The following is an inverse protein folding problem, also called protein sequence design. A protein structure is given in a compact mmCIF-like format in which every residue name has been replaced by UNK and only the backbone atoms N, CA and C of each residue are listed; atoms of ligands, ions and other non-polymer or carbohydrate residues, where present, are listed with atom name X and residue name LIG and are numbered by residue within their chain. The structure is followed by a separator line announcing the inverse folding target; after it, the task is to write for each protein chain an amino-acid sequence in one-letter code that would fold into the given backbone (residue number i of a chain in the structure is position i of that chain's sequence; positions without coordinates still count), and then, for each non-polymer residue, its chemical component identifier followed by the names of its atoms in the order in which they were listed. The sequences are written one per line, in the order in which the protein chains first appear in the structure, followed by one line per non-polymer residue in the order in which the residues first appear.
data_IF_643089984823
#
_entry.id   IF_643089984823
#
_cell.length_a   1.000
_cell.length_b   1.000
_cell.length_c   1.000
_cell.angle_alpha   90.00
_cell.angle_beta   90.00
_cell.angle_gamma   90.00
#
_symmetry.space_group_name_H-M   'P 1'
#
loop_
_entity.id
_entity.type
_entity.pdbx_description
1 polymer ?
#
# COMPACT_ATOMS: atom_id res chain seq x y z
N UNK A 1 6.28 -44.27 41.19
CA UNK A 1 5.89 -42.73 41.34
C UNK A 1 6.40 -42.42 40.08
N UNK A 2 5.37 -41.58 39.62
CA UNK A 2 4.96 -41.52 37.89
C UNK A 2 5.72 -40.00 37.40
N UNK A 3 6.64 -39.47 37.13
CA UNK A 3 7.03 -38.46 36.19
C UNK A 3 5.91 -37.79 35.16
N UNK A 4 5.00 -36.69 35.45
CA UNK A 4 4.50 -36.28 35.00
C UNK A 4 5.44 -34.89 33.74
N UNK A 5 5.56 -35.41 32.25
CA UNK A 5 6.52 -34.85 31.14
C UNK A 5 5.48 -34.13 30.86
N UNK A 6 5.67 -32.63 31.30
CA UNK A 6 4.61 -31.74 30.82
C UNK A 6 5.73 -31.44 29.42
N UNK A 7 4.84 -31.44 28.27
CA UNK A 7 5.23 -31.02 27.27
C UNK A 7 5.37 -29.34 27.03
N UNK A 8 6.50 -29.09 26.45
CA UNK A 8 7.17 -27.89 26.36
C UNK A 8 6.13 -26.99 24.85
N UNK A 9 5.15 -26.52 25.31
CA UNK A 9 4.30 -25.67 24.16
C UNK A 9 5.08 -24.46 23.79
N UNK A 10 6.05 -24.71 22.40
CA UNK A 10 6.67 -23.63 21.61
C UNK A 10 6.02 -23.12 20.88
N UNK A 11 4.63 -22.25 21.91
CA UNK A 11 3.84 -20.74 21.51
C UNK A 11 5.11 -20.32 20.52
N UNK A 12 5.36 -20.39 19.34
CA UNK A 12 6.07 -19.39 18.52
C UNK A 12 4.78 -18.59 17.70
N UNK A 13 5.12 -17.81 18.73
CA UNK A 13 3.97 -16.46 18.49
C UNK A 13 4.22 -15.65 17.34
N UNK A 14 4.09 -16.71 16.06
CA UNK A 14 4.26 -16.05 14.66
C UNK A 14 3.78 -14.82 14.52
N UNK A 15 4.81 -13.45 14.99
CA UNK A 15 4.12 -11.94 14.40
C UNK A 15 4.09 -12.24 13.33
N UNK A 16 2.71 -12.12 12.82
CA UNK A 16 2.27 -12.05 11.76
C UNK A 16 2.71 -11.84 10.43
N UNK A 17 3.40 -12.42 9.53
CA UNK A 17 3.56 -12.32 8.15
C UNK A 17 3.20 -10.62 7.69
N UNK A 18 4.25 -9.50 8.14
CA UNK A 18 4.13 -8.41 7.83
C UNK A 18 4.28 -8.36 5.84
N UNK A 19 3.05 -8.37 5.21
CA UNK A 19 3.07 -8.28 3.30
C UNK A 19 3.64 -7.57 3.49
N UNK A 20 5.09 -7.69 2.53
CA UNK A 20 5.85 -6.85 1.66
C UNK A 20 5.35 -5.44 0.96
N UNK A 21 5.15 -4.47 1.20
CA UNK A 21 4.23 -3.86 0.47
C UNK A 21 5.49 -3.18 -0.75
N UNK A 22 5.23 -3.74 -1.44
CA UNK A 22 5.90 -2.93 -2.81
C UNK A 22 5.38 -1.79 -3.36
N UNK A 23 6.60 -0.70 -3.20
CA UNK A 23 6.73 0.35 -3.14
C UNK A 23 7.35 0.89 -5.02
N UNK A 24 5.89 1.50 -5.69
CA UNK A 24 6.28 2.17 -7.50
C UNK A 24 6.49 4.13 -7.08
N UNK A 25 7.12 4.28 -8.09
CA UNK A 25 7.65 5.51 -8.38
C UNK A 25 6.62 6.38 -9.23
N UNK A 26 6.08 6.97 -8.75
CA UNK A 26 4.77 8.04 -9.53
C UNK A 26 5.01 9.22 -9.67
N UNK A 27 5.32 9.63 -11.32
CA UNK A 27 5.55 10.88 -11.69
C UNK A 27 4.58 11.92 -11.62
N UNK A 28 5.08 13.21 -11.20
CA UNK A 28 3.76 14.31 -10.66
C UNK A 28 3.62 15.17 -12.52
N UNK A 29 3.06 16.06 -12.00
CA UNK A 29 2.96 16.73 -13.31
C UNK A 29 4.14 17.68 -13.54
N UNK A 30 4.65 18.14 -12.19
CA UNK A 30 5.77 18.87 -12.11
C UNK A 30 7.39 18.08 -12.31
N UNK A 31 7.29 16.43 -12.86
CA UNK A 31 8.38 16.05 -12.67
C UNK A 31 8.98 15.23 -11.64
N UNK A 32 8.36 15.62 -10.48
CA UNK A 32 9.15 15.07 -9.28
C UNK A 32 8.17 13.35 -8.65
N UNK A 33 8.85 12.59 -8.25
CA UNK A 33 8.86 11.44 -8.05
C UNK A 33 8.02 11.09 -5.96
N UNK A 34 6.75 10.16 -6.13
CA UNK A 34 6.24 9.52 -5.25
C UNK A 34 5.99 8.40 -5.16
N UNK A 35 6.36 8.11 -3.72
CA UNK A 35 6.45 6.72 -3.44
C UNK A 35 4.72 6.24 -3.26
N UNK A 36 4.39 5.22 -4.05
CA UNK A 36 2.95 4.60 -3.83
C UNK A 36 2.88 3.21 -3.76
N UNK A 37 2.05 2.43 -2.31
CA UNK A 37 1.75 1.14 -2.57
C UNK A 37 1.25 0.76 -3.76
N UNK A 38 2.24 -0.34 -4.60
CA UNK A 38 1.63 -0.83 -5.92
C UNK A 38 0.40 -0.90 -6.25
N UNK A 39 -0.73 -1.58 -5.34
CA UNK A 39 -2.01 -1.71 -5.53
C UNK A 39 -2.63 -0.19 -5.33
N UNK A 40 -2.40 0.81 -5.36
CA UNK A 40 -2.90 2.14 -5.31
C UNK A 40 -2.13 2.88 -6.87
N UNK A 41 -0.97 2.30 -7.49
CA UNK A 41 -0.41 2.61 -8.04
C UNK A 41 -1.24 3.33 -9.41
N UNK A 42 -2.09 2.63 -9.79
CA UNK A 42 -3.15 2.81 -11.13
C UNK A 42 -4.13 4.21 -10.94
N UNK A 43 -4.64 4.11 -9.88
CA UNK A 43 -5.47 4.78 -9.31
C UNK A 43 -5.12 6.24 -8.21
N UNK A 44 -4.06 6.13 -8.21
CA UNK A 44 -3.66 7.47 -6.79
C UNK A 44 -3.31 9.06 -7.96
N UNK A 45 -4.17 9.78 -7.45
CA UNK A 45 -4.13 11.10 -7.97
C UNK A 45 -2.76 11.31 -7.89
N UNK A 46 -2.23 12.48 -8.81
CA UNK A 46 -1.15 13.23 -9.10
C UNK A 46 -1.01 14.50 -8.11
N UNK A 47 -1.97 15.16 -7.82
CA UNK A 47 -2.04 16.19 -7.05
C UNK A 47 -2.47 16.07 -5.83
N UNK A 48 -2.89 17.64 -4.94
CA UNK A 48 -3.75 17.11 -4.25
C UNK A 48 -4.56 15.94 -3.76
N UNK A 49 -4.83 15.55 -3.03
CA UNK A 49 -5.42 14.38 -2.77
C UNK A 49 -7.17 14.72 -1.94
N UNK A 50 -7.24 15.76 -2.77
CA UNK A 50 -8.57 16.23 -2.80
C UNK A 50 -9.75 15.39 -2.99
N UNK A 51 -11.13 15.14 -2.38
CA UNK A 51 -11.75 14.20 -2.51
C UNK A 51 -12.81 14.64 -3.03
N UNK A 52 -13.50 15.88 -3.57
CA UNK A 52 -14.62 16.58 -4.04
C UNK A 52 -13.68 17.18 -4.97
N UNK A 53 -14.30 17.83 -5.80
CA UNK A 53 -14.06 18.92 -6.72
C UNK A 53 -14.60 20.27 -6.19
N UNK A 54 -14.42 21.08 -6.72
CA UNK A 54 -15.06 22.82 -6.80
C UNK A 54 -16.24 23.06 -6.79
N UNK A 55 -17.05 21.99 -7.01
CA UNK A 55 -18.49 21.81 -6.97
C UNK A 55 -18.97 20.80 -5.91
N UNK A 56 -18.44 20.34 -5.49
CA UNK A 56 -18.76 19.45 -3.84
C UNK A 56 -19.20 18.35 -4.56
N UNK A 57 -18.92 17.58 -5.79
CA UNK A 57 -18.69 16.06 -6.12
C UNK A 57 -17.59 15.25 -5.93
N UNK A 58 -18.09 13.90 -6.03
CA UNK A 58 -17.39 12.92 -5.68
C UNK A 58 -16.13 12.90 -6.71
N UNK A 59 -15.20 12.91 -6.82
CA UNK A 59 -13.98 13.17 -7.72
C UNK A 59 -13.80 11.28 -7.88
N UNK A 60 -14.48 11.24 -9.38
CA UNK A 60 -13.61 9.57 -10.38
C UNK A 60 -12.53 9.34 -9.42
N UNK A 61 -12.31 7.50 -9.36
CA UNK A 61 -10.84 7.09 -9.97
C UNK A 61 -10.46 7.37 -11.24
N UNK A 62 -9.67 7.86 -11.89
CA UNK A 62 -8.54 8.08 -12.99
C UNK A 62 -7.52 6.62 -12.98
N UNK A 63 -8.11 6.10 -14.33
CA UNK A 63 -6.63 5.24 -14.55
C UNK A 63 -5.48 5.90 -15.35
N UNK A 64 -4.48 6.05 -14.43
CA UNK A 64 -2.78 5.99 -15.27
C UNK A 64 -2.40 5.68 -16.25
N UNK A 65 -1.88 6.87 -17.20
CA UNK A 65 -1.33 6.45 -17.93
C UNK A 65 0.07 5.62 -17.89
N UNK A 66 0.67 4.79 -18.51
CA UNK A 66 1.68 3.93 -18.21
C UNK A 66 2.59 4.49 -18.74
N UNK A 67 3.07 5.91 -18.90
CA UNK A 67 4.60 6.57 -19.15
C UNK A 67 4.53 7.03 -17.61
N UNK A 68 3.64 7.00 -16.65
CA UNK A 68 3.55 7.92 -15.85
C UNK A 68 4.03 6.96 -14.41
N UNK A 69 3.94 5.69 -14.67
CA UNK A 69 4.22 4.44 -14.14
C UNK A 69 5.93 3.94 -13.75
N UNK A 70 6.58 4.68 -12.80
CA UNK A 70 8.39 4.16 -12.68
C UNK A 70 7.97 2.87 -12.38
N UNK A 71 8.05 1.66 -12.54
CA UNK A 71 7.92 0.46 -11.89
C UNK A 71 9.93 -0.24 -11.57
#
# INVERSE_FOLDING_TARGET
MAYLIIPKIKERIRMGKTGTTKWVKIKNKKGRYRLVPQKRANYKRPGPNQRYDGKGKLRRRMKRSPRSLVK
#
